data_IF_986022385115
#
_entry.id   IF_986022385115
#
_cell.length_a   1.000
_cell.length_b   1.000
_cell.length_c   1.000
_cell.angle_alpha   90.00
_cell.angle_beta   90.00
_cell.angle_gamma   90.00
#
_symmetry.space_group_name_H-M   'P 1'
#
loop_
_entity.id
_entity.type
_entity.pdbx_description
1 polymer ?
#
# COMPACT_ATOMS: atom_id res chain seq x y z
N UNK A 1 3.19 -27.02 3.09
CA UNK A 1 3.30 -26.95 4.69
C UNK A 1 3.50 -24.95 4.62
N UNK A 2 2.61 -24.08 5.07
CA UNK A 2 2.60 -22.73 4.85
C UNK A 2 3.07 -22.10 6.32
N UNK A 3 4.76 -21.93 6.26
CA UNK A 3 5.71 -21.82 7.80
C UNK A 3 4.42 -20.20 7.96
N UNK A 4 4.41 -20.60 9.69
CA UNK A 4 3.13 -19.46 9.83
C UNK A 4 4.15 -18.08 9.87
N UNK A 5 3.91 -16.80 9.15
CA UNK A 5 4.71 -15.61 9.37
C UNK A 5 4.31 -15.22 10.43
N UNK A 6 4.36 -15.22 11.33
CA UNK A 6 3.59 -14.90 13.21
C UNK A 6 5.07 -14.84 14.09
N UNK A 7 4.75 -13.68 14.85
CA UNK A 7 6.07 -13.14 15.69
C UNK A 7 6.10 -14.13 16.72
N UNK A 8 6.88 -14.75 17.68
CA UNK A 8 7.42 -15.63 18.61
C UNK A 8 6.25 -15.07 19.96
N UNK A 9 6.46 -16.09 20.58
CA UNK A 9 5.09 -15.38 21.71
C UNK A 9 6.18 -15.01 22.70
N UNK A 10 7.06 -14.81 22.74
CA UNK A 10 8.29 -13.95 23.55
C UNK A 10 8.20 -12.59 22.67
N UNK A 11 8.34 -12.84 21.48
CA UNK A 11 8.19 -10.88 20.94
C UNK A 11 6.82 -10.75 21.20
N UNK A 12 5.88 -11.25 21.21
CA UNK A 12 4.41 -10.43 21.10
C UNK A 12 4.16 -10.49 22.86
N UNK A 13 4.91 -10.94 23.65
CA UNK A 13 4.52 -10.66 25.25
C UNK A 13 5.85 -9.36 25.76
N UNK A 14 6.80 -9.09 24.44
CA UNK A 14 7.52 -8.11 24.60
C UNK A 14 6.76 -6.78 23.87
N UNK A 15 5.57 -6.76 22.90
CA UNK A 15 4.94 -5.56 22.41
C UNK A 15 3.84 -4.92 23.55
N UNK A 16 3.25 -6.63 23.87
CA UNK A 16 2.47 -6.15 24.65
C UNK A 16 2.27 -5.24 25.69
N UNK A 17 3.57 -5.71 26.71
CA UNK A 17 4.16 -5.16 27.99
C UNK A 17 4.83 -3.40 27.70
N UNK A 18 5.36 -3.36 25.90
CA UNK A 18 5.34 -2.14 25.96
C UNK A 18 3.74 -1.01 25.93
N UNK A 19 3.00 -1.51 25.41
CA UNK A 19 1.80 -1.60 24.73
C UNK A 19 0.97 -0.95 26.07
N UNK A 20 0.95 -2.13 27.04
CA UNK A 20 0.34 -1.69 28.73
C UNK A 20 1.43 -0.86 29.27
N UNK A 21 2.13 -0.16 28.40
CA UNK A 21 3.21 0.76 29.71
C UNK A 21 2.63 2.00 28.66
N UNK A 22 1.90 2.47 27.93
CA UNK A 22 1.61 3.59 27.47
C UNK A 22 2.89 3.90 25.97
N UNK A 23 3.44 2.98 25.38
CA UNK A 23 4.28 3.33 24.70
C UNK A 23 3.86 3.42 22.98
N UNK A 24 3.95 4.26 22.14
CA UNK A 24 3.60 4.22 21.59
C UNK A 24 4.83 3.66 20.45
N UNK A 25 3.95 2.98 19.03
CA UNK A 25 5.08 2.35 17.91
C UNK A 25 4.93 2.96 16.41
N UNK A 26 6.03 3.99 16.40
CA UNK A 26 6.23 4.68 15.32
C UNK A 26 7.25 3.43 14.39
N UNK A 27 6.64 3.82 12.85
CA UNK A 27 7.30 3.16 11.93
C UNK A 27 7.63 3.89 10.64
N UNK A 28 8.39 4.13 9.44
CA UNK A 28 8.19 4.86 8.31
C UNK A 28 8.20 3.74 7.35
N UNK A 29 7.60 4.70 6.25
CA UNK A 29 7.75 3.55 4.69
C UNK A 29 8.10 4.48 3.71
N UNK A 30 8.55 3.98 2.77
CA UNK A 30 8.61 5.17 1.46
C UNK A 30 7.39 5.27 0.99
N UNK A 31 6.84 6.89 0.51
CA UNK A 31 6.22 7.43 -0.29
C UNK A 31 6.46 8.82 -1.36
N UNK A 32 6.02 9.04 -2.31
CA UNK A 32 5.90 10.23 -3.34
C UNK A 32 7.02 10.70 -3.00
N UNK A 33 6.57 11.61 -2.02
CA UNK A 33 7.74 12.67 -1.56
C UNK A 33 9.12 12.56 -0.42
N UNK A 34 8.77 11.42 -0.05
CA UNK A 34 10.19 10.76 0.83
C UNK A 34 9.28 9.59 2.04
N UNK A 35 9.69 9.76 3.07
CA UNK A 35 9.58 8.37 4.34
C UNK A 35 8.22 9.25 4.89
N UNK A 36 7.47 7.92 4.79
CA UNK A 36 5.98 8.78 5.72
C UNK A 36 6.02 7.63 6.63
N UNK A 37 5.68 8.39 8.20
CA UNK A 37 6.02 7.95 9.46
C UNK A 37 4.13 7.58 9.44
N UNK A 38 3.97 6.31 9.87
CA UNK A 38 2.55 5.89 10.62
C UNK A 38 3.12 5.25 11.75
N UNK A 39 1.84 5.29 12.48
CA UNK A 39 1.54 4.78 13.98
C UNK A 39 1.16 3.25 14.01
N UNK A 40 2.00 2.03 14.62
CA UNK A 40 1.13 0.72 14.19
C UNK A 40 0.19 0.59 15.55
N UNK A 41 -0.80 -0.31 15.27
CA UNK A 41 -0.94 -0.64 16.90
C UNK A 41 -0.52 -2.09 17.27
N UNK A 42 -0.12 -2.48 18.30
CA UNK A 42 0.29 -4.05 18.98
C UNK A 42 0.28 -4.73 18.03
N UNK A 43 -1.08 -5.42 17.52
CA UNK A 43 -1.31 -6.62 16.55
C UNK A 43 -1.25 -5.96 14.75
N UNK A 44 -0.37 -4.63 14.41
CA UNK A 44 -0.01 -4.70 13.99
C UNK A 44 1.92 -4.80 13.45
N UNK A 45 2.51 -4.46 14.61
CA UNK A 45 3.85 -4.76 14.88
C UNK A 45 3.99 -6.13 15.42
N UNK A 46 2.68 -6.68 15.23
CA UNK A 46 3.45 -7.99 15.55
C UNK A 46 3.34 -8.69 14.13
N UNK A 47 3.00 -8.58 13.38
CA UNK A 47 2.95 -8.58 11.80
C UNK A 47 4.06 -8.04 11.26
N UNK A 48 4.43 -6.48 11.09
CA UNK A 48 5.28 -6.14 11.21
C UNK A 48 6.81 -6.48 11.32
N UNK A 49 6.84 -7.35 12.51
CA UNK A 49 8.10 -8.32 12.53
C UNK A 49 8.31 -9.22 12.11
N UNK A 50 7.79 -9.75 11.17
CA UNK A 50 7.61 -10.86 9.96
C UNK A 50 7.37 -10.42 8.69
N UNK A 51 6.55 -9.68 8.31
CA UNK A 51 5.91 -9.18 7.15
C UNK A 51 5.82 -7.49 7.57
N UNK A 52 7.28 -6.43 7.36
CA UNK A 52 6.54 -5.24 6.94
C UNK A 52 5.62 -4.76 5.91
N UNK A 53 5.51 -5.46 5.15
CA UNK A 53 4.59 -5.16 3.76
C UNK A 53 2.85 -5.17 4.26
N UNK A 54 2.92 -6.17 4.60
CA UNK A 54 1.43 -7.23 5.34
C UNK A 54 1.02 -6.00 6.32
N UNK A 55 2.35 -5.29 7.42
CA UNK A 55 1.72 -4.43 8.28
C UNK A 55 1.34 -3.37 7.89
N UNK A 56 1.91 -2.77 6.55
CA UNK A 56 1.99 -1.33 6.43
C UNK A 56 0.27 -1.47 5.82
N UNK A 57 0.06 -2.55 4.88
CA UNK A 57 -0.87 -2.83 4.00
C UNK A 57 -1.91 -2.50 4.87
N UNK A 58 -2.20 -3.56 6.27
CA UNK A 58 -3.08 -3.48 7.27
C UNK A 58 -3.05 -1.72 7.33
N UNK A 59 -2.23 -1.18 7.93
CA UNK A 59 -2.58 0.86 8.08
C UNK A 59 -3.90 0.99 7.23
N UNK A 60 -3.58 1.04 5.85
CA UNK A 60 -4.56 1.48 4.82
C UNK A 60 -5.87 0.44 4.39
N UNK A 61 -5.80 -0.29 5.59
CA UNK A 61 -6.71 -1.55 4.93
C UNK A 61 -7.00 -1.79 3.63
N UNK A 62 -5.83 -2.71 3.16
CA UNK A 62 -5.70 -2.89 1.97
C UNK A 62 -4.81 -4.34 2.25
N UNK A 63 -4.68 -4.91 0.58
CA UNK A 63 -3.73 -6.19 0.83
C UNK A 63 -2.42 -5.89 0.32
N UNK A 64 -1.39 -6.85 1.45
CA UNK A 64 0.07 -6.52 1.20
C UNK A 64 0.31 -6.87 -0.36
N UNK A 65 0.28 -7.29 -1.03
CA UNK A 65 -0.19 -7.58 -2.89
C UNK A 65 -0.36 -6.00 -3.00
N UNK A 66 -1.10 -5.04 -2.79
CA UNK A 66 -1.77 -3.51 -3.16
C UNK A 66 -0.69 -2.98 -2.94
N UNK A 67 0.02 -3.00 -1.53
CA UNK A 67 1.00 -2.19 -1.14
C UNK A 67 2.26 -2.55 -2.25
N UNK A 68 2.56 -3.49 -2.24
CA UNK A 68 3.56 -4.03 -2.85
C UNK A 68 4.07 -3.22 -4.78
N UNK A 69 2.46 -3.53 -4.78
CA UNK A 69 2.40 -3.00 -6.57
C UNK A 69 2.33 -1.62 -6.23
N UNK A 70 1.84 -0.54 -5.36
CA UNK A 70 2.03 0.74 -5.50
C UNK A 70 3.00 1.47 -5.34
N UNK A 71 4.34 0.78 -4.65
CA UNK A 71 5.53 0.84 -4.86
C UNK A 71 6.49 0.61 -5.53
N UNK A 72 5.88 -0.78 -6.22
CA UNK A 72 6.60 -0.98 -7.62
C UNK A 72 5.84 -0.29 -8.82
N UNK A 73 4.80 0.36 -8.97
CA UNK A 73 4.50 1.55 -9.75
C UNK A 73 4.85 3.06 -9.62
N UNK A 74 6.38 2.97 -8.52
CA UNK A 74 6.42 4.12 -8.53
C UNK A 74 5.18 5.13 -7.74
N UNK A 75 4.25 4.76 -7.43
CA UNK A 75 2.86 5.70 -6.48
C UNK A 75 2.10 6.58 -7.89
N UNK A 76 2.67 5.62 -8.86
CA UNK A 76 1.54 5.64 -10.25
C UNK A 76 0.13 5.14 -10.28
N UNK A 77 -0.97 5.74 -10.83
CA UNK A 77 -1.90 4.92 -11.14
C UNK A 77 -2.15 5.07 -12.61
N UNK A 78 -1.93 3.97 -13.26
CA UNK A 78 -1.94 3.97 -14.72
C UNK A 78 -3.79 3.65 -14.92
N UNK A 79 -4.07 4.30 -16.33
CA UNK A 79 -5.21 4.12 -17.27
C UNK A 79 -5.35 2.77 -17.33
N UNK A 80 -6.72 2.59 -17.11
CA UNK A 80 -6.94 0.90 -17.05
C UNK A 80 -7.53 0.30 -18.81
N UNK A 81 -7.28 1.57 -19.82
CA UNK A 81 -7.72 1.25 -21.52
C UNK A 81 -7.05 0.76 -22.09
N UNK A 82 -7.16 0.08 -23.16
CA UNK A 82 -5.92 -0.69 -24.17
C UNK A 82 -5.53 0.12 -25.33
N UNK A 83 -4.34 0.86 -25.77
CA UNK A 83 -4.27 1.47 -26.95
C UNK A 83 -4.43 -0.05 -27.64
N UNK A 84 -4.76 1.00 -29.79
CA UNK A 84 -5.47 0.83 -30.79
C UNK A 84 -4.61 -1.23 -30.82
N UNK A 85 -3.09 -0.93 -30.29
CA UNK A 85 -2.16 -1.77 -30.25
C UNK A 85 -2.37 -3.10 -29.36
N UNK A 86 -3.65 -3.10 -28.53
CA UNK A 86 -3.66 -4.01 -27.16
C UNK A 86 -2.67 -3.86 -26.15
N UNK A 87 -1.98 -2.52 -26.11
CA UNK A 87 -0.86 -2.52 -24.98
C UNK A 87 -1.45 -1.75 -23.73
N UNK A 88 -1.43 -2.00 -22.53
CA UNK A 88 -2.16 -1.09 -21.61
C UNK A 88 -1.73 0.72 -22.12
N UNK A 89 -2.64 1.68 -21.36
CA UNK A 89 -2.04 2.82 -21.47
C UNK A 89 -1.80 3.15 -20.72
N UNK A 90 -0.71 3.80 -20.87
CA UNK A 90 0.47 4.53 -19.85
C UNK A 90 0.64 5.88 -19.17
N UNK A 91 -0.88 6.30 -19.91
CA UNK A 91 -0.87 7.69 -19.40
C UNK A 91 -1.51 7.64 -17.37
N UNK A 92 -0.97 8.15 -16.41
CA UNK A 92 -1.82 8.60 -15.19
C UNK A 92 -2.96 8.42 -15.69
N UNK A 93 -4.12 8.18 -14.87
CA UNK A 93 -5.06 8.60 -14.28
C UNK A 93 -5.46 10.00 -14.07
N UNK A 94 -6.71 10.52 -14.09
CA UNK A 94 -6.64 12.00 -13.40
C UNK A 94 -6.07 12.28 -11.92
N UNK A 95 -5.15 12.62 -11.81
CA UNK A 95 -5.26 12.91 -10.18
C UNK A 95 -3.72 11.55 -9.87
N UNK A 96 -3.72 10.32 -10.63
CA UNK A 96 -2.95 9.61 -10.49
C UNK A 96 -1.17 9.63 -10.50
N UNK A 97 -1.09 10.42 -10.47
CA UNK A 97 0.68 11.06 -10.26
C UNK A 97 0.92 10.91 -8.97
N UNK A 98 2.01 10.48 -8.41
CA UNK A 98 2.71 10.60 -7.32
C UNK A 98 1.38 10.14 -5.58
N UNK A 99 0.65 9.35 -6.21
CA UNK A 99 -0.43 8.94 -5.12
C UNK A 99 -0.04 8.76 -4.08
N UNK A 100 -0.34 9.52 -2.72
CA UNK A 100 0.47 10.19 -1.60
C UNK A 100 0.04 8.72 -0.60
N UNK A 101 -1.08 7.57 -0.89
CA UNK A 101 -1.74 6.61 0.44
C UNK A 101 -1.50 5.56 -0.92
N UNK A 102 -1.67 4.10 -0.66
CA UNK A 102 -1.89 3.10 -1.16
C UNK A 102 -3.26 2.36 -1.70
N UNK A 103 -4.11 3.13 -0.69
CA UNK A 103 -5.56 2.73 -0.63
C UNK A 103 -6.00 3.93 -1.17
N UNK A 104 -5.46 4.72 -1.71
CA UNK A 104 -5.96 6.05 -2.97
C UNK A 104 -5.79 5.78 -3.93
N UNK A 105 -4.64 4.87 -4.11
CA UNK A 105 -4.26 4.55 -5.56
C UNK A 105 -5.05 3.05 -5.91
N UNK A 106 -5.05 2.46 -5.13
CA UNK A 106 -6.59 0.92 -5.42
C UNK A 106 -7.50 1.71 -5.56
N UNK A 107 -8.07 2.33 -4.82
CA UNK A 107 -9.12 3.07 -5.20
C UNK A 107 -9.53 3.63 -7.10
N UNK A 108 -8.19 3.70 -7.48
CA UNK A 108 -7.82 4.59 -8.63
C UNK A 108 -7.97 3.60 -9.19
N UNK A 109 -7.62 2.57 -9.89
CA UNK A 109 -7.56 1.06 -10.09
C UNK A 109 -8.77 1.28 -11.03
N UNK A 110 -8.93 0.82 -12.16
CA UNK A 110 -9.96 0.72 -13.16
C UNK A 110 -10.83 2.33 -13.88
N UNK A 111 -9.97 3.00 -13.19
CA UNK A 111 -10.18 4.64 -13.92
C UNK A 111 -9.34 4.78 -15.35
N UNK A 112 -9.59 6.03 -15.55
CA UNK A 112 -9.25 6.17 -17.26
C UNK A 112 -8.00 7.52 -17.35
N UNK A 113 -7.24 7.68 -17.56
CA UNK A 113 -6.81 9.06 -17.68
C UNK A 113 -7.50 10.27 -18.84
N UNK A 114 -7.58 11.40 -19.21
CA UNK A 114 -8.19 12.40 -19.35
C UNK A 114 -8.24 11.97 -20.92
N UNK A 115 -7.73 11.94 -21.80
CA UNK A 115 -7.51 11.21 -23.03
C UNK A 115 -8.60 9.96 -22.84
N UNK A 116 -8.61 9.37 -22.50
CA UNK A 116 -9.82 8.12 -22.65
C UNK A 116 -11.20 8.24 -21.75
N UNK A 117 -11.24 9.19 -20.56
CA UNK A 117 -12.49 9.88 -20.04
C UNK A 117 -12.92 10.79 -20.88
N UNK A 118 -12.33 11.32 -21.72
CA UNK A 118 -13.42 12.55 -22.61
C UNK A 118 -13.20 11.92 -23.80
N UNK A 119 -13.13 10.85 -24.05
CA UNK A 119 -13.25 10.00 -25.66
C UNK A 119 -13.79 8.53 -25.00
N UNK A 120 -15.14 8.52 -24.46
CA UNK A 120 -15.56 6.65 -24.54
C UNK A 120 -15.40 6.83 -26.10
N UNK A 121 -14.19 5.38 -26.00
CA UNK A 121 -14.04 4.67 -26.89
C UNK A 121 -15.43 4.71 -27.68
N UNK A 122 -15.40 4.83 -29.20
CA UNK A 122 -15.69 4.48 -30.83
C UNK A 122 -15.80 3.18 -30.96
#
# INVERSE_FOLDING_TARGET
MTQQNRASPQVIGVIQRLANSDITFNTSHDGPAGKVTVTLTPGQLEVFWCDPAAAFASVYGITRGDYLAWQAAGYMAQCAELTTKGRQCRNPVHGGHLVATPDRWVAMRGNYCLIHQEGVSK
#
